data_IF_971690244275
#
_entry.id   IF_971690244275
#
_cell.length_a   1.000
_cell.length_b   1.000
_cell.length_c   1.000
_cell.angle_alpha   90.00
_cell.angle_beta   90.00
_cell.angle_gamma   90.00
#
_symmetry.space_group_name_H-M   'P 1'
#
loop_
_entity.id
_entity.type
_entity.pdbx_description
1 polymer ?
#
# COMPACT_ATOMS: atom_id res chain seq x y z
N UNK A 1 6.88 16.47 -7.24
CA UNK A 1 7.09 15.55 -7.84
C UNK A 1 5.78 15.86 -9.37
N UNK A 2 6.13 15.10 -10.47
CA UNK A 2 4.90 14.69 -10.99
C UNK A 2 3.86 13.60 -11.03
N UNK A 3 2.58 13.96 -10.66
CA UNK A 3 1.37 12.69 -10.36
C UNK A 3 1.42 11.43 -11.64
N UNK A 4 1.71 10.45 -11.01
CA UNK A 4 1.55 8.77 -11.88
C UNK A 4 0.18 8.95 -12.23
N UNK A 5 -0.11 8.74 -13.44
CA UNK A 5 -1.48 8.29 -13.50
C UNK A 5 -1.69 7.26 -14.14
N UNK A 6 -1.24 6.18 -13.55
CA UNK A 6 -1.03 4.55 -13.86
C UNK A 6 -2.28 3.96 -13.51
N UNK A 7 -3.49 4.22 -13.57
CA UNK A 7 -4.77 3.79 -13.70
C UNK A 7 -5.37 4.01 -14.83
N UNK A 8 -5.09 4.89 -15.46
CA UNK A 8 -5.50 5.82 -16.49
C UNK A 8 -4.81 4.97 -17.73
N UNK A 9 -3.80 5.22 -17.53
CA UNK A 9 -2.80 4.97 -18.46
C UNK A 9 -2.98 2.88 -18.76
N UNK A 10 -2.73 2.10 -17.90
CA UNK A 10 -3.70 0.93 -17.70
C UNK A 10 -4.73 0.67 -18.47
N UNK A 11 -5.80 1.52 -17.84
CA UNK A 11 -7.28 1.46 -18.36
C UNK A 11 -7.21 1.87 -20.00
N UNK A 12 -6.70 2.42 -20.69
CA UNK A 12 -6.36 2.99 -21.84
C UNK A 12 -6.17 1.42 -22.60
N UNK A 13 -4.88 0.81 -22.04
CA UNK A 13 -4.28 0.00 -22.68
C UNK A 13 -5.43 -1.74 -22.49
N UNK A 14 -6.26 -1.92 -21.27
CA UNK A 14 -7.37 -2.73 -21.41
C UNK A 14 -8.31 -2.82 -22.14
N UNK A 15 -8.48 -1.09 -22.91
CA UNK A 15 -9.76 -0.80 -23.64
C UNK A 15 -8.67 -1.47 -25.29
N UNK A 16 -7.41 -0.62 -25.64
CA UNK A 16 -7.54 -1.14 -26.40
C UNK A 16 -6.81 -2.59 -26.92
N UNK A 17 -6.19 -3.36 -26.06
CA UNK A 17 -5.93 -4.66 -26.08
C UNK A 17 -7.12 -5.68 -25.62
N UNK A 18 -8.30 -5.08 -25.87
CA UNK A 18 -9.60 -5.46 -25.35
C UNK A 18 -9.39 -6.73 -23.93
N UNK A 19 -9.04 -6.36 -23.07
CA UNK A 19 -8.38 -6.79 -21.81
C UNK A 19 -9.74 -6.54 -20.29
N UNK A 20 -10.38 -7.32 -19.58
CA UNK A 20 -11.88 -6.52 -19.11
C UNK A 20 -11.24 -5.16 -18.25
N UNK A 21 -12.33 -4.81 -18.26
CA UNK A 21 -12.31 -3.48 -16.93
C UNK A 21 -14.01 -3.88 -15.84
N UNK A 22 -13.89 -4.28 -14.60
CA UNK A 22 -15.03 -4.47 -14.36
C UNK A 22 -15.96 -3.19 -14.13
N UNK A 23 -16.86 -3.02 -14.05
CA UNK A 23 -17.42 -1.52 -13.71
C UNK A 23 -18.24 -1.09 -12.04
N UNK A 24 -18.16 -2.06 -11.08
CA UNK A 24 -18.21 -1.98 -10.13
C UNK A 24 -17.64 -3.12 -9.34
N UNK A 25 -17.22 -2.85 -7.91
CA UNK A 25 -16.52 -3.89 -7.00
C UNK A 25 -16.99 -5.38 -7.56
N UNK A 26 -16.15 -6.16 -7.52
CA UNK A 26 -16.51 -7.90 -7.55
C UNK A 26 -15.22 -8.41 -8.02
N UNK A 27 -15.71 -9.92 -7.43
CA UNK A 27 -14.79 -11.30 -7.53
C UNK A 27 -14.76 -11.26 -9.04
N UNK A 28 -13.81 -11.38 -10.13
CA UNK A 28 -13.55 -11.73 -11.34
C UNK A 28 -13.71 -13.35 -11.33
N UNK A 29 -13.94 -14.29 -12.51
CA UNK A 29 -13.50 -15.87 -12.30
C UNK A 29 -12.56 -16.15 -12.35
N UNK A 30 -12.23 -17.36 -11.17
CA UNK A 30 -11.81 -17.90 -10.82
C UNK A 30 -9.78 -17.41 -12.15
N UNK A 31 -10.35 -17.89 -12.72
CA UNK A 31 -8.77 -17.96 -13.90
C UNK A 31 -8.21 -15.92 -14.01
N UNK A 32 -9.52 -15.41 -14.26
CA UNK A 32 -8.76 -13.90 -14.45
C UNK A 32 -8.19 -13.42 -12.91
N UNK A 33 -9.21 -14.08 -11.63
CA UNK A 33 -7.99 -14.12 -10.47
C UNK A 33 -6.73 -14.04 -10.13
N UNK A 34 -6.42 -16.25 -11.05
CA UNK A 34 -5.62 -16.51 -10.70
C UNK A 34 -4.15 -15.41 -11.29
N UNK A 35 -4.69 -15.20 -12.84
CA UNK A 35 -3.69 -14.26 -13.83
C UNK A 35 -3.46 -13.29 -13.18
N UNK A 36 -4.55 -12.64 -12.43
CA UNK A 36 -3.69 -11.10 -11.89
C UNK A 36 -2.73 -11.34 -10.66
N UNK A 37 -3.29 -12.89 -10.37
CA UNK A 37 -2.46 -13.44 -8.93
C UNK A 37 -0.38 -13.60 -9.66
N UNK A 38 -0.49 -14.38 -10.67
CA UNK A 38 0.28 -14.90 -11.18
C UNK A 38 0.78 -13.85 -11.76
N UNK A 39 0.65 -12.71 -12.75
CA UNK A 39 1.13 -11.38 -12.94
C UNK A 39 2.17 -10.57 -11.71
N UNK A 40 1.22 -10.29 -11.05
CA UNK A 40 1.82 -9.37 -9.66
C UNK A 40 3.07 -10.71 -9.15
N UNK A 41 3.13 -11.65 -8.73
CA UNK A 41 3.87 -12.62 -8.19
C UNK A 41 4.80 -12.95 -9.06
N UNK A 42 4.93 -12.69 -10.13
CA UNK A 42 5.97 -12.66 -11.74
C UNK A 42 7.11 -11.42 -11.41
N UNK A 43 6.62 -10.12 -11.20
CA UNK A 43 6.79 -8.73 -11.11
C UNK A 43 7.79 -8.66 -10.14
N UNK A 44 7.17 -8.90 -8.57
CA UNK A 44 7.44 -9.19 -7.26
C UNK A 44 8.96 -9.99 -7.50
N UNK A 45 8.78 -10.99 -8.08
CA UNK A 45 9.83 -12.20 -8.30
C UNK A 45 11.52 -11.28 -8.92
N UNK A 46 11.30 -10.58 -10.17
CA UNK A 46 11.87 -9.91 -11.02
C UNK A 46 12.40 -8.86 -10.11
N UNK A 47 11.61 -8.04 -9.53
CA UNK A 47 11.96 -6.83 -8.45
C UNK A 47 13.22 -7.75 -6.92
N UNK A 48 12.65 -8.90 -6.65
CA UNK A 48 13.25 -9.88 -5.95
C UNK A 48 15.13 -10.22 -6.66
N UNK A 49 14.70 -10.69 -7.76
CA UNK A 49 16.80 -10.61 -8.24
C UNK A 49 17.06 -9.18 -8.74
N UNK A 50 16.83 -8.64 -9.60
CA UNK A 50 16.90 -7.49 -9.18
C UNK A 50 17.86 -6.39 -7.98
N UNK A 51 17.24 -6.47 -7.08
CA UNK A 51 17.95 -6.44 -5.50
C UNK A 51 19.24 -7.34 -5.51
N UNK A 52 19.00 -8.61 -5.42
CA UNK A 52 20.17 -8.88 -5.14
C UNK A 52 21.25 -8.99 -6.08
N UNK A 53 21.03 -8.54 -6.93
CA UNK A 53 21.78 -8.10 -8.11
C UNK A 53 22.78 -6.79 -7.79
N UNK A 54 21.69 -5.83 -7.26
CA UNK A 54 22.21 -4.45 -6.82
C UNK A 54 22.09 -3.67 -8.26
N UNK A 55 20.83 -4.49 -9.03
CA UNK A 55 20.79 -3.54 -10.37
C UNK A 55 19.72 -2.56 -10.39
N UNK A 56 19.96 -1.34 -10.28
CA UNK A 56 19.06 -0.23 -10.32
C UNK A 56 18.35 -0.16 -11.47
N UNK A 57 18.37 -0.57 -12.78
CA UNK A 57 17.68 -0.78 -13.39
C UNK A 57 16.67 -1.27 -13.83
N UNK A 58 17.04 -2.15 -13.36
CA UNK A 58 16.53 -3.75 -13.78
C UNK A 58 15.23 -3.44 -12.39
N UNK A 59 15.65 -2.78 -11.48
CA UNK A 59 15.06 -2.35 -9.94
C UNK A 59 13.83 -1.45 -10.68
N UNK A 60 14.01 -0.71 -11.30
CA UNK A 60 13.41 0.58 -11.90
C UNK A 60 12.29 -0.23 -12.97
N UNK A 61 12.33 -1.52 -13.61
CA UNK A 61 11.94 -2.12 -14.39
C UNK A 61 10.70 -3.11 -13.60
N UNK A 62 11.20 -3.37 -12.76
CA UNK A 62 10.13 -4.11 -12.17
C UNK A 62 9.05 -3.86 -10.95
N UNK A 63 9.41 -2.29 -10.67
CA UNK A 63 8.61 -1.41 -10.12
C UNK A 63 7.73 -0.81 -11.05
N UNK A 64 7.74 -0.63 -11.97
CA UNK A 64 7.25 0.18 -13.00
C UNK A 64 6.26 -1.44 -13.42
N UNK A 65 7.29 -1.97 -13.41
CA UNK A 65 5.79 -3.10 -14.02
C UNK A 65 5.09 -3.95 -12.97
N UNK A 66 5.34 -3.61 -11.84
CA UNK A 66 4.63 -4.28 -10.38
C UNK A 66 3.58 -3.06 -10.57
N UNK A 67 3.33 -2.20 -10.80
CA UNK A 67 2.31 -1.30 -10.84
C UNK A 67 1.76 -1.01 -11.82
N UNK A 68 2.09 -1.49 -13.00
CA UNK A 68 1.37 -1.87 -13.92
C UNK A 68 0.24 -2.82 -14.21
N UNK A 69 1.03 -4.03 -13.44
CA UNK A 69 -0.21 -5.26 -13.32
C UNK A 69 -0.83 -4.56 -12.30
N UNK A 70 -0.52 -4.20 -11.16
CA UNK A 70 -1.70 -3.87 -10.33
C UNK A 70 -2.44 -3.02 -10.45
N UNK A 71 -2.31 -1.96 -11.08
CA UNK A 71 -3.38 -1.00 -12.08
C UNK A 71 -4.39 -2.11 -12.67
N UNK A 72 -4.03 -2.97 -13.80
CA UNK A 72 -4.33 -4.13 -14.24
C UNK A 72 -5.52 -4.84 -13.48
N UNK A 73 -4.74 -5.36 -12.43
CA UNK A 73 -5.05 -6.21 -11.15
C UNK A 73 -6.71 -5.25 -10.13
N UNK A 74 -6.33 -3.47 -10.29
CA UNK A 74 -7.64 -3.01 -9.75
C UNK A 74 -8.44 -3.11 -10.82
N UNK A 75 -8.50 -2.07 -11.78
CA UNK A 75 -9.42 -2.72 -13.15
C UNK A 75 -10.21 -3.82 -13.28
N UNK A 76 -9.73 -4.93 -13.25
CA UNK A 76 -10.33 -6.01 -13.43
C UNK A 76 -10.96 -6.39 -11.58
N UNK A 77 -10.89 -5.73 -10.67
CA UNK A 77 -11.48 -6.16 -9.69
C UNK A 77 -12.71 -5.38 -9.57
N UNK A 78 -12.97 -4.65 -10.33
CA UNK A 78 -14.01 -3.18 -10.57
C UNK A 78 -13.73 -2.21 -9.80
N UNK A 79 -12.15 -1.92 -9.12
CA UNK A 79 -12.11 -0.89 -8.28
C UNK A 79 -11.46 -0.16 -8.44
N UNK A 80 -11.34 0.40 -10.02
CA UNK A 80 -11.21 1.70 -10.91
C UNK A 80 -11.47 3.07 -10.21
N UNK A 81 -12.82 3.61 -10.52
CA UNK A 81 -13.59 4.75 -9.56
C UNK A 81 -13.41 4.80 -8.32
N UNK A 82 -13.17 3.71 -7.44
CA UNK A 82 -12.88 3.83 -6.01
C UNK A 82 -11.77 4.00 -5.62
N UNK A 83 -10.61 3.90 -6.66
CA UNK A 83 -9.02 3.73 -5.95
C UNK A 83 -8.57 4.76 -5.32
N UNK A 84 -8.96 5.50 -5.86
CA UNK A 84 -8.63 7.03 -5.54
C UNK A 84 -8.70 7.07 -4.20
N UNK A 85 -10.03 6.99 -4.03
CA UNK A 85 -10.66 7.09 -2.29
C UNK A 85 -10.36 5.95 -1.28
N UNK A 86 -10.17 4.56 -1.88
CA UNK A 86 -9.56 3.87 -1.28
C UNK A 86 -8.37 4.23 -0.38
N UNK A 87 -7.48 4.14 -1.72
CA UNK A 87 -5.55 4.65 -1.30
C UNK A 87 -5.56 6.16 -0.49
N UNK A 88 -6.51 6.83 -0.59
CA UNK A 88 -6.60 8.42 0.11
C UNK A 88 -6.85 7.67 1.99
N UNK A 89 -7.86 6.65 1.85
CA UNK A 89 -8.57 6.40 3.27
C UNK A 89 -7.09 5.37 3.81
N UNK A 90 -6.64 4.33 3.17
CA UNK A 90 -5.41 4.12 3.64
C UNK A 90 -4.48 4.77 4.02
N UNK A 91 -4.02 5.88 3.20
CA UNK A 91 -2.97 6.62 3.58
C UNK A 91 -3.13 7.62 4.76
N UNK A 92 -4.89 8.14 4.90
CA UNK A 92 -5.38 8.79 6.33
C UNK A 92 -4.69 7.93 7.40
N UNK A 93 -5.44 6.24 7.53
CA UNK A 93 -5.08 5.32 8.20
C UNK A 93 -3.95 5.49 8.77
N UNK A 94 -2.76 5.59 7.75
CA UNK A 94 -0.82 5.21 8.25
C UNK A 94 -0.92 6.57 8.51
N UNK A 95 -1.18 7.68 8.29
CA UNK A 95 -0.71 8.74 8.95
C UNK A 95 -1.55 9.06 10.06
N UNK A 96 -2.59 8.30 10.82
CA UNK A 96 -2.56 8.43 11.97
C UNK A 96 -2.04 7.38 13.14
N UNK A 97 -1.45 7.00 12.71
CA UNK A 97 0.30 6.16 13.48
C UNK A 97 0.58 7.21 14.30
N UNK A 98 1.44 8.64 13.90
CA UNK A 98 1.70 9.65 14.38
C UNK A 98 1.28 9.86 15.39
N UNK A 99 2.33 10.08 16.63
CA UNK A 99 1.39 10.85 17.70
C UNK A 99 1.67 12.51 17.60
N UNK A 100 0.67 13.47 17.96
CA UNK A 100 0.96 14.64 18.05
C UNK A 100 1.52 15.30 18.92
N UNK A 101 1.33 14.98 20.18
CA UNK A 101 1.92 15.16 21.35
C UNK A 101 2.92 14.02 22.42
N UNK A 102 4.16 14.91 23.08
CA UNK A 102 4.96 14.03 23.80
C UNK A 102 4.36 12.83 24.55
N UNK A 103 3.13 13.40 24.97
CA UNK A 103 2.03 12.39 26.16
C UNK A 103 1.74 11.46 25.79
N UNK A 104 0.97 11.64 24.23
CA UNK A 104 0.53 10.43 23.48
C UNK A 104 1.43 9.33 22.80
N UNK A 105 2.71 9.97 22.59
CA UNK A 105 4.06 9.08 22.35
C UNK A 105 4.38 8.27 23.80
N UNK A 106 4.68 9.10 24.69
CA UNK A 106 5.15 8.17 26.04
C UNK A 106 3.77 7.21 26.16
N UNK A 107 2.31 7.51 26.43
CA UNK A 107 1.69 6.80 26.53
C UNK A 107 1.27 5.10 25.27
N UNK A 108 2.05 5.67 24.20
CA UNK A 108 1.91 4.71 23.14
C UNK A 108 3.16 4.03 23.25
N UNK A 109 4.51 4.24 23.70
CA UNK A 109 5.67 3.61 24.74
C UNK A 109 5.09 2.72 25.19
N UNK A 110 4.56 3.39 26.69
CA UNK A 110 3.93 2.89 27.25
C UNK A 110 3.22 1.49 27.33
N UNK A 111 1.95 1.66 26.33
CA UNK A 111 1.40 0.37 25.85
C UNK A 111 2.34 -0.81 25.32
N UNK A 112 2.78 -0.39 24.27
CA UNK A 112 3.60 -1.43 24.05
C UNK A 112 4.51 -2.25 25.10
N UNK A 113 5.45 -1.19 25.83
CA UNK A 113 6.44 -2.13 26.75
C UNK A 113 5.57 -3.12 27.78
N UNK A 114 4.24 -2.34 27.81
CA UNK A 114 3.19 -3.49 28.72
C UNK A 114 3.35 -4.58 28.56
N UNK A 115 3.05 -4.70 26.76
CA UNK A 115 2.93 -6.16 25.99
C UNK A 115 4.46 -6.78 25.69
N UNK A 116 5.21 -6.52 26.42
CA UNK A 116 6.78 -7.04 26.17
C UNK A 116 7.31 -6.41 24.92
N UNK A 117 7.07 -5.55 24.19
CA UNK A 117 7.29 -4.94 22.68
C UNK A 117 8.04 -3.89 23.10
N UNK A 118 10.03 -3.67 23.24
CA UNK A 118 10.77 -3.05 23.33
C UNK A 118 10.18 -1.65 22.00
N UNK A 119 10.30 -0.45 22.55
CA UNK A 119 10.11 0.48 21.74
C UNK A 119 10.27 1.84 22.28
N UNK A 120 10.62 2.99 21.39
CA UNK A 120 11.40 4.72 21.57
C UNK A 120 10.22 5.23 20.65
N UNK A 121 10.35 6.80 20.98
CA UNK A 121 9.93 7.33 19.93
C UNK A 121 10.98 8.58 19.68
N UNK A 122 10.88 9.42 18.00
CA UNK A 122 11.34 10.27 18.17
C UNK A 122 10.88 11.34 17.43
N UNK A 123 10.50 12.34 17.57
CA UNK A 123 10.33 13.13 17.05
C UNK A 123 10.72 13.89 15.35
N UNK A 124 9.85 13.86 14.48
CA UNK A 124 10.18 14.30 13.29
C UNK A 124 9.30 15.29 12.96
N UNK A 125 9.54 16.45 12.32
CA UNK A 125 8.90 17.26 11.78
C UNK A 125 7.50 18.11 12.80
N UNK A 126 7.47 18.24 13.85
CA UNK A 126 6.30 18.76 15.03
C UNK A 126 5.23 17.17 14.93
N UNK A 127 6.04 15.88 14.77
CA UNK A 127 5.44 14.70 14.88
C UNK A 127 6.17 14.16 16.28
N UNK A 128 5.73 12.84 16.62
CA UNK A 128 6.28 12.31 17.44
C UNK A 128 5.49 10.38 16.74
N UNK A 129 7.16 9.47 16.04
CA UNK A 129 6.80 8.73 15.73
C UNK A 129 7.62 7.50 16.75
N UNK A 130 6.94 6.12 17.08
CA UNK A 130 7.29 5.44 17.89
C UNK A 130 7.62 3.94 16.98
N UNK A 131 9.20 3.73 17.39
CA UNK A 131 9.51 2.60 16.74
C UNK A 131 9.81 1.66 17.22
N UNK A 132 9.38 0.22 16.96
CA UNK A 132 10.07 -0.74 17.60
C UNK A 132 11.74 -0.84 17.14
N UNK A 133 12.45 -1.35 18.54
CA UNK A 133 13.86 -1.15 18.42
C UNK A 133 14.23 -2.63 17.83
N UNK A 134 13.67 -3.60 17.63
CA UNK A 134 14.18 -4.14 16.93
C UNK A 134 14.38 -4.16 15.54
N UNK A 135 13.78 -3.22 15.09
CA UNK A 135 13.53 -3.54 13.43
C UNK A 135 12.99 -1.89 13.07
N UNK A 136 13.39 -0.76 13.46
CA UNK A 136 13.06 0.68 13.78
C UNK A 136 11.29 0.65 12.64
N UNK A 137 10.30 -0.08 13.00
CA UNK A 137 9.07 -0.67 12.30
C UNK A 137 8.28 0.83 13.00
N UNK A 138 7.71 1.29 12.21
CA UNK A 138 6.72 2.29 13.09
C UNK A 138 5.29 1.70 13.75
N UNK A 139 5.16 1.67 14.92
CA UNK A 139 4.21 1.05 15.64
C UNK A 139 2.77 2.06 15.39
N UNK A 140 1.75 1.68 15.59
CA UNK A 140 0.24 2.62 15.80
C UNK A 140 0.34 3.03 17.28
N UNK A 141 0.50 4.45 16.82
CA UNK A 141 -0.53 5.35 18.25
C UNK A 141 -1.94 4.69 18.87
N UNK A 142 -1.63 4.94 20.00
CA UNK A 142 -3.08 4.29 21.11
C UNK A 142 -4.10 4.83 20.66
N UNK A 143 -4.09 6.37 19.84
CA UNK A 143 -5.17 6.65 19.04
C UNK A 143 -4.92 6.49 17.58
N UNK A 144 -4.68 5.24 16.90
CA UNK A 144 -4.73 5.03 15.70
C UNK A 144 -5.80 4.78 15.32
N UNK A 145 -6.45 5.43 14.08
CA UNK A 145 -7.95 5.47 13.40
C UNK A 145 -7.68 4.35 11.85
N UNK A 146 -7.90 2.79 12.47
CA UNK A 146 -8.24 2.26 11.21
C UNK A 146 -8.52 2.11 10.19
N UNK A 147 -8.46 1.96 8.86
CA UNK A 147 -8.78 2.27 7.68
C UNK A 147 -10.02 1.72 7.63
N UNK A 148 -11.26 2.36 7.07
CA UNK A 148 -12.23 2.12 6.80
C UNK A 148 -12.96 1.82 5.12
N UNK A 149 -12.40 0.97 4.68
CA UNK A 149 -12.41 0.72 3.10
C UNK A 149 -14.18 0.15 3.39
N UNK A 150 -14.47 -0.44 3.94
CA UNK A 150 -16.48 -1.21 3.96
C UNK A 150 -16.77 -0.06 3.05
N UNK A 151 -17.17 1.15 3.95
CA UNK A 151 -18.09 1.84 3.60
C UNK A 151 -17.87 2.74 1.92
N UNK A 152 -16.20 2.83 1.99
CA UNK A 152 -16.24 3.13 0.37
C UNK A 152 -16.79 2.04 -0.40
N UNK A 153 -16.30 0.52 -0.59
CA UNK A 153 -16.96 -0.16 -1.18
C UNK A 153 -18.63 -0.44 -1.56
N UNK A 154 -19.07 -0.24 -0.36
CA UNK A 154 -20.29 -0.04 -0.22
C UNK A 154 -20.96 -1.74 -0.19
#
# INVERSE_FOLDING_TARGET
MQQLDSLNQVAEFHKTFKHPIVAAPAIPSEERSRLRVALLAEELKELEVAILEKDIVEVADALCDLQYVLSGAVLEFGLGEKFRELFDEVQRSNMSKACLTVEEAEATVAHYQAKGTECYFKEDNGKYLVYRTSDDKTLKNINYSPADLASIIG
#
